data_IF_931466275097
#
_entry.id   IF_931466275097
#
_cell.length_a   1.000
_cell.length_b   1.000
_cell.length_c   1.000
_cell.angle_alpha   90.00
_cell.angle_beta   90.00
_cell.angle_gamma   90.00
#
_symmetry.space_group_name_H-M   'P 1'
#
loop_
_entity.id
_entity.type
_entity.pdbx_description
1 polymer ?
2 non-polymer ?
3 water ?
#
# COMPACT_ATOMS: atom_id res chain seq x y z
N UNK A 20 19.44 -11.54 -17.10
CA UNK A 20 20.43 -11.18 -16.10
C UNK A 20 19.77 -10.77 -14.78
N UNK A 21 20.58 -10.67 -13.73
CA UNK A 21 20.04 -10.35 -12.41
C UNK A 21 19.70 -8.87 -12.28
N UNK A 22 20.52 -7.98 -12.87
CA UNK A 22 20.27 -6.55 -12.74
C UNK A 22 18.99 -6.14 -13.44
N UNK A 23 18.65 -6.81 -14.54
CA UNK A 23 17.41 -6.49 -15.24
C UNK A 23 16.20 -6.82 -14.38
N UNK A 24 16.20 -8.00 -13.74
CA UNK A 24 15.09 -8.36 -12.87
C UNK A 24 15.07 -7.51 -11.60
N UNK A 25 16.24 -7.05 -11.14
CA UNK A 25 16.26 -6.13 -10.01
C UNK A 25 15.61 -4.80 -10.37
N UNK A 26 15.94 -4.26 -11.55
CA UNK A 26 15.28 -3.04 -12.00
C UNK A 26 13.79 -3.27 -12.19
N UNK A 27 13.46 -4.48 -12.61
CA UNK A 27 12.06 -4.73 -12.87
C UNK A 27 11.36 -5.38 -11.76
N UNK A 28 11.87 -5.24 -10.58
CA UNK A 28 11.11 -5.66 -9.45
C UNK A 28 11.48 -4.51 -8.56
N UNK A 29 11.59 -3.32 -9.15
CA UNK A 29 11.83 -2.13 -8.41
C UNK A 29 10.74 -1.46 -8.98
N UNK A 30 10.85 -1.21 -10.24
CA UNK A 30 9.76 -0.48 -10.87
C UNK A 30 8.40 -1.06 -10.49
N UNK A 31 8.34 -2.36 -10.20
CA UNK A 31 7.10 -2.95 -9.72
C UNK A 31 6.74 -2.41 -8.33
N UNK A 32 7.75 -2.30 -7.45
CA UNK A 32 7.52 -1.67 -6.16
C UNK A 32 7.10 -0.22 -6.31
N UNK A 33 7.69 0.49 -7.27
CA UNK A 33 7.30 1.87 -7.53
C UNK A 33 5.84 1.95 -7.95
N UNK A 34 5.42 1.06 -8.86
CA UNK A 34 4.03 1.03 -9.30
C UNK A 34 3.09 0.69 -8.15
N UNK A 35 3.51 -0.23 -7.27
CA UNK A 35 2.67 -0.62 -6.15
C UNK A 35 2.52 0.52 -5.14
N UNK A 36 3.60 1.24 -4.86
CA UNK A 36 3.56 2.35 -3.92
C UNK A 36 3.02 3.63 -4.52
N UNK A 37 2.85 3.69 -5.85
CA UNK A 37 2.25 4.86 -6.47
C UNK A 37 0.85 5.13 -5.94
N UNK A 38 0.16 4.09 -5.48
CA UNK A 38 -1.17 4.27 -4.91
C UNK A 38 -1.12 5.00 -3.57
N UNK A 39 0.00 4.92 -2.85
CA UNK A 39 0.12 5.61 -1.57
C UNK A 39 0.22 7.12 -1.75
N UNK A 40 0.66 7.60 -2.90
CA UNK A 40 0.81 9.02 -3.18
C UNK A 40 -0.28 9.58 -4.08
N UNK A 41 -0.72 8.81 -5.08
CA UNK A 41 -1.76 9.31 -5.99
C UNK A 41 -3.12 9.33 -5.32
N UNK A 42 -3.36 8.46 -4.34
CA UNK A 42 -4.62 8.42 -3.62
C UNK A 42 -4.56 9.15 -2.29
N UNK A 43 -3.54 9.98 -2.08
CA UNK A 43 -3.44 10.76 -0.85
C UNK A 43 -4.52 11.83 -0.81
N UNK A 44 -5.16 11.97 0.34
CA UNK A 44 -6.24 12.93 0.53
C UNK A 44 -5.68 14.14 1.27
N UNK A 45 -5.57 15.30 0.63
CA UNK A 45 -5.09 16.50 1.33
C UNK A 45 -6.19 17.13 2.16
N UNK A 46 -5.82 18.18 2.89
CA UNK A 46 -6.79 18.93 3.68
C UNK A 46 -7.78 19.62 2.76
N UNK A 47 -9.06 19.28 2.90
CA UNK A 47 -10.11 19.81 2.05
C UNK A 47 -11.21 20.42 2.89
N UNK A 48 -11.97 21.32 2.26
CA UNK A 48 -13.10 21.97 2.90
C UNK A 48 -14.22 22.16 1.89
N UNK A 49 -15.40 22.51 2.38
CA UNK A 49 -16.55 22.69 1.51
C UNK A 49 -16.44 23.98 0.71
N UNK A 50 -16.92 23.95 -0.52
CA UNK A 50 -16.94 25.13 -1.36
C UNK A 50 -17.93 26.14 -0.81
N UNK A 51 -17.43 27.29 -0.37
CA UNK A 51 -18.26 28.30 0.26
C UNK A 51 -18.26 29.58 -0.57
N UNK A 52 -19.40 30.28 -0.65
CA UNK A 52 -19.42 31.53 -1.43
C UNK A 52 -18.61 32.65 -0.81
N UNK A 53 -18.46 32.67 0.51
CA UNK A 53 -17.68 33.70 1.18
C UNK A 53 -16.18 33.43 1.14
N UNK A 54 -15.74 32.38 0.44
CA UNK A 54 -14.32 32.05 0.34
C UNK A 54 -13.82 31.79 -1.07
N UNK A 55 -14.70 31.49 -2.03
CA UNK A 55 -14.28 31.16 -3.39
C UNK A 55 -14.94 32.02 -4.46
N UNK A 56 -15.76 32.99 -4.08
CA UNK A 56 -16.41 33.87 -5.04
C UNK A 56 -15.52 35.09 -5.28
N UNK A 57 -16.06 36.12 -5.93
CA UNK A 57 -15.29 37.31 -6.24
C UNK A 57 -15.02 38.12 -4.97
N UNK A 58 -14.39 39.28 -5.15
CA UNK A 58 -13.98 40.14 -4.04
C UNK A 58 -15.14 40.53 -3.13
N UNK A 59 -16.39 40.48 -3.62
CA UNK A 59 -17.54 40.92 -2.85
C UNK A 59 -17.77 40.12 -1.58
N UNK A 60 -17.01 39.03 -1.35
CA UNK A 60 -17.16 38.27 -0.12
C UNK A 60 -16.76 39.05 1.12
N UNK A 61 -15.86 40.03 0.99
CA UNK A 61 -15.42 40.83 2.12
C UNK A 61 -16.50 41.82 2.53
N UNK A 67 -11.23 40.33 4.04
CA UNK A 67 -10.27 40.46 5.13
C UNK A 67 -10.47 39.36 6.17
N UNK A 68 -9.36 38.98 6.83
CA UNK A 68 -9.35 37.93 7.84
C UNK A 68 -9.99 36.65 7.33
N UNK A 69 -9.32 35.94 6.42
CA UNK A 69 -9.93 34.71 5.87
C UNK A 69 -10.17 33.63 6.90
N UNK A 70 -9.42 33.63 8.00
CA UNK A 70 -9.65 32.64 9.05
C UNK A 70 -11.02 32.83 9.70
N UNK A 71 -11.40 34.07 9.96
CA UNK A 71 -12.72 34.34 10.53
C UNK A 71 -13.83 33.95 9.57
N UNK A 72 -13.63 34.21 8.27
CA UNK A 72 -14.63 33.82 7.28
C UNK A 72 -14.76 32.30 7.21
N UNK A 73 -13.64 31.59 7.26
CA UNK A 73 -13.69 30.13 7.25
C UNK A 73 -14.36 29.59 8.51
N UNK A 74 -14.13 30.25 9.65
CA UNK A 74 -14.75 29.80 10.90
C UNK A 74 -16.25 30.04 10.89
N UNK A 75 -16.70 31.19 10.40
CA UNK A 75 -18.13 31.49 10.38
C UNK A 75 -18.85 30.82 9.21
N UNK A 76 -18.11 30.32 8.22
CA UNK A 76 -18.72 29.65 7.07
C UNK A 76 -18.74 28.13 7.19
N UNK A 77 -17.89 27.56 8.03
CA UNK A 77 -17.82 26.10 8.19
C UNK A 77 -17.77 25.78 9.68
N UNK A 78 -18.63 24.89 10.16
CA UNK A 78 -18.62 24.54 11.59
C UNK A 78 -17.39 23.71 11.93
N UNK A 79 -17.02 23.64 13.21
CA UNK A 79 -15.89 22.80 13.60
C UNK A 79 -16.21 21.32 13.41
N UNK A 80 -15.13 20.53 13.32
CA UNK A 80 -15.26 19.11 13.12
C UNK A 80 -14.21 18.31 13.86
N UNK A 81 -13.67 17.29 13.21
CA UNK A 81 -12.65 16.46 13.86
C UNK A 81 -11.37 17.25 14.15
N UNK A 82 -10.72 16.90 15.25
CA UNK A 82 -9.46 17.52 15.68
C UNK A 82 -9.59 19.03 15.84
N UNK A 83 -10.78 19.49 16.24
CA UNK A 83 -11.09 20.90 16.44
C UNK A 83 -10.86 21.74 15.18
N UNK A 84 -10.83 21.10 14.02
CA UNK A 84 -10.66 21.78 12.75
C UNK A 84 -12.02 22.00 12.09
N UNK A 85 -12.10 22.93 11.13
CA UNK A 85 -13.37 23.12 10.41
C UNK A 85 -13.83 21.82 9.75
N UNK A 86 -15.13 21.58 9.84
CA UNK A 86 -15.70 20.31 9.36
C UNK A 86 -15.50 20.17 7.86
N UNK A 87 -14.79 19.11 7.45
CA UNK A 87 -14.56 18.85 6.04
C UNK A 87 -15.76 18.28 5.33
N UNK A 88 -16.93 18.25 5.97
CA UNK A 88 -18.11 17.62 5.37
C UNK A 88 -19.37 18.44 5.58
N UNK A 89 -19.30 19.62 6.19
CA UNK A 89 -20.46 20.44 6.47
C UNK A 89 -20.13 21.90 6.20
N UNK A 90 -21.13 22.65 5.71
CA UNK A 90 -20.98 24.07 5.43
C UNK A 90 -22.22 24.81 5.90
N UNK A 91 -22.03 26.05 6.36
CA UNK A 91 -23.14 26.88 6.80
C UNK A 91 -23.82 27.53 5.60
N UNK A 92 -25.15 27.48 5.58
CA UNK A 92 -25.90 28.14 4.51
C UNK A 92 -25.89 29.65 4.68
N UNK A 93 -25.89 30.13 5.92
CA UNK A 93 -25.82 31.55 6.23
C UNK A 93 -24.65 31.82 7.16
N UNK A 94 -23.99 32.98 7.01
CA UNK A 94 -22.86 33.29 7.88
C UNK A 94 -23.30 33.44 9.33
N UNK A 95 -22.73 32.60 10.20
CA UNK A 95 -23.05 32.61 11.62
C UNK A 95 -22.07 33.56 12.33
N UNK A 96 -22.50 34.81 12.48
CA UNK A 96 -21.66 35.82 13.13
C UNK A 96 -21.56 35.63 14.64
N UNK A 97 -22.39 34.76 15.23
CA UNK A 97 -22.35 34.55 16.66
C UNK A 97 -21.11 33.77 17.10
N UNK A 98 -20.46 33.06 16.19
CA UNK A 98 -19.29 32.27 16.54
C UNK A 98 -18.01 33.09 16.61
N UNK A 99 -17.93 34.19 15.85
CA UNK A 99 -16.72 35.00 15.86
C UNK A 99 -16.66 35.90 17.09
N UNK A 100 -17.80 36.35 17.58
CA UNK A 100 -17.82 37.25 18.74
C UNK A 100 -17.49 36.46 20.00
N UNK A 101 -16.42 36.83 20.72
CA UNK A 101 -16.07 36.09 21.94
C UNK A 101 -17.08 36.25 23.07
N UNK A 102 -17.92 37.30 23.02
CA UNK A 102 -18.91 37.49 24.08
C UNK A 102 -20.03 36.47 24.01
N UNK A 103 -20.24 35.84 22.86
CA UNK A 103 -21.25 34.81 22.72
C UNK A 103 -20.67 33.44 23.06
N UNK A 104 -21.55 32.53 23.47
CA UNK A 104 -21.12 31.19 23.85
C UNK A 104 -20.64 30.40 22.63
N UNK A 105 -19.68 29.51 22.85
CA UNK A 105 -19.17 28.70 21.77
C UNK A 105 -20.10 27.53 21.47
N UNK A 106 -20.04 27.05 20.23
CA UNK A 106 -20.87 25.95 19.75
C UNK A 106 -22.35 26.23 20.04
N UNK A 107 -22.84 27.35 19.52
CA UNK A 107 -24.24 27.74 19.66
C UNK A 107 -25.06 27.46 18.42
N UNK A 108 -24.43 27.09 17.31
CA UNK A 108 -25.16 26.83 16.07
C UNK A 108 -25.92 25.52 16.16
N UNK A 109 -26.98 25.42 15.36
CA UNK A 109 -27.82 24.23 15.30
C UNK A 109 -27.39 23.35 14.15
N UNK A 110 -27.85 22.09 14.19
CA UNK A 110 -27.51 21.14 13.12
C UNK A 110 -28.27 21.45 11.85
N UNK A 111 -29.46 22.04 11.95
CA UNK A 111 -30.26 22.35 10.77
C UNK A 111 -29.64 23.45 9.92
N UNK A 112 -28.72 24.23 10.48
CA UNK A 112 -28.09 25.31 9.73
C UNK A 112 -27.05 24.81 8.74
N UNK A 113 -26.73 23.52 8.75
CA UNK A 113 -25.72 22.97 7.86
C UNK A 113 -26.38 22.28 6.65
N UNK A 114 -25.55 21.97 5.68
CA UNK A 114 -25.96 21.27 4.46
C UNK A 114 -24.92 20.22 4.13
N UNK A 115 -25.31 19.13 3.43
CA UNK A 115 -24.38 18.04 3.11
C UNK A 115 -23.45 18.36 1.95
N UNK A 116 -22.88 19.56 1.95
CA UNK A 116 -21.87 20.00 0.99
C UNK A 116 -22.32 19.75 -0.45
N UNK A 117 -23.38 20.46 -0.84
CA UNK A 117 -23.93 20.28 -2.19
C UNK A 117 -23.09 21.02 -3.23
N UNK A 118 -22.44 22.12 -2.85
CA UNK A 118 -21.72 22.96 -3.80
C UNK A 118 -20.36 22.40 -4.20
N UNK A 119 -19.88 21.35 -3.54
CA UNK A 119 -18.61 20.74 -3.87
C UNK A 119 -17.56 21.02 -2.80
N UNK A 120 -16.34 20.59 -3.12
CA UNK A 120 -15.21 20.70 -2.20
C UNK A 120 -14.00 21.28 -2.92
N UNK A 121 -13.15 21.96 -2.16
CA UNK A 121 -11.89 22.49 -2.64
C UNK A 121 -10.76 21.83 -1.86
N UNK A 122 -9.64 21.60 -2.53
CA UNK A 122 -8.52 20.88 -1.95
C UNK A 122 -7.28 21.76 -1.90
N UNK A 123 -6.38 21.44 -0.97
CA UNK A 123 -5.15 22.20 -0.81
C UNK A 123 -4.13 21.77 -1.85
N UNK A 124 -3.70 22.71 -2.69
CA UNK A 124 -2.72 22.45 -3.73
C UNK A 124 -1.28 22.72 -3.28
N UNK A 125 -1.02 22.72 -1.98
CA UNK A 125 0.32 23.01 -1.49
C UNK A 125 1.24 21.79 -1.65
N UNK A 126 0.83 20.65 -1.10
CA UNK A 126 1.67 19.46 -1.16
C UNK A 126 1.48 18.75 -2.49
N UNK A 127 0.24 18.45 -2.86
CA UNK A 127 -0.08 17.76 -4.10
C UNK A 127 -0.90 18.68 -4.99
N UNK A 128 -0.52 18.73 -6.28
CA UNK A 128 -1.24 19.57 -7.22
C UNK A 128 -2.53 18.92 -7.69
N UNK A 129 -2.51 17.61 -7.91
CA UNK A 129 -3.71 16.89 -8.36
C UNK A 129 -3.58 15.43 -7.94
N UNK A 130 -4.66 14.91 -7.36
CA UNK A 130 -4.71 13.52 -6.94
C UNK A 130 -6.05 12.92 -7.36
N UNK A 131 -6.17 11.60 -7.23
CA UNK A 131 -7.42 10.93 -7.57
C UNK A 131 -8.51 11.24 -6.55
N UNK A 132 -8.14 11.70 -5.36
CA UNK A 132 -9.13 12.10 -4.37
C UNK A 132 -9.71 13.47 -4.71
N UNK A 133 -8.85 14.40 -5.13
CA UNK A 133 -9.30 15.74 -5.48
C UNK A 133 -9.96 15.80 -6.86
N UNK A 134 -9.72 14.81 -7.70
CA UNK A 134 -10.29 14.83 -9.05
C UNK A 134 -11.72 14.31 -9.06
N UNK A 135 -11.95 13.13 -8.48
CA UNK A 135 -13.26 12.50 -8.48
C UNK A 135 -14.03 12.73 -7.18
N UNK A 136 -13.56 13.66 -6.34
CA UNK A 136 -14.26 14.06 -5.12
C UNK A 136 -14.50 12.87 -4.19
N UNK A 137 -13.40 12.27 -3.74
CA UNK A 137 -13.45 11.19 -2.75
C UNK A 137 -13.58 11.85 -1.38
N UNK A 138 -14.83 12.05 -0.96
CA UNK A 138 -15.15 12.78 0.25
C UNK A 138 -15.88 11.81 1.17
N UNK A 139 -16.24 12.26 2.38
CA UNK A 139 -16.88 11.39 3.38
C UNK A 139 -18.03 10.57 2.81
N UNK A 140 -18.81 11.16 1.89
CA UNK A 140 -19.90 10.42 1.28
C UNK A 140 -19.39 9.23 0.46
N UNK A 141 -18.21 9.35 -0.14
CA UNK A 141 -17.61 8.27 -0.91
C UNK A 141 -16.19 7.98 -0.42
N UNK A 142 -15.95 8.15 0.89
CA UNK A 142 -14.62 7.91 1.44
C UNK A 142 -14.19 6.46 1.35
N UNK A 143 -15.15 5.53 1.20
CA UNK A 143 -14.82 4.12 1.08
C UNK A 143 -14.30 3.76 -0.31
N UNK A 144 -14.24 4.72 -1.24
CA UNK A 144 -13.83 4.40 -2.61
C UNK A 144 -12.33 4.11 -2.67
N UNK A 145 -11.52 4.90 -1.96
CA UNK A 145 -10.08 4.66 -1.98
C UNK A 145 -9.70 3.30 -1.40
N UNK A 146 -10.20 2.88 -0.22
CA UNK A 146 -9.96 1.49 0.19
C UNK A 146 -10.60 0.49 -0.76
N UNK A 147 -11.76 0.82 -1.34
CA UNK A 147 -12.34 -0.05 -2.36
C UNK A 147 -11.46 -0.11 -3.60
N UNK A 148 -10.84 1.01 -3.97
CA UNK A 148 -9.92 1.00 -5.11
C UNK A 148 -8.71 0.12 -4.83
N UNK A 149 -8.14 0.23 -3.62
CA UNK A 149 -7.02 -0.63 -3.27
C UNK A 149 -7.43 -2.10 -3.22
N UNK A 150 -8.65 -2.38 -2.75
CA UNK A 150 -9.14 -3.75 -2.70
C UNK A 150 -9.34 -4.31 -4.11
N UNK A 151 -9.83 -3.48 -5.04
CA UNK A 151 -9.99 -3.92 -6.42
C UNK A 151 -8.62 -4.15 -7.06
N UNK A 152 -7.64 -3.30 -6.74
CA UNK A 152 -6.28 -3.50 -7.24
C UNK A 152 -5.72 -4.83 -6.76
N UNK A 153 -5.86 -5.12 -5.47
CA UNK A 153 -5.33 -6.37 -4.93
C UNK A 153 -6.12 -7.59 -5.42
N UNK A 154 -7.42 -7.42 -5.69
CA UNK A 154 -8.20 -8.49 -6.29
C UNK A 154 -7.73 -8.77 -7.71
N UNK A 155 -7.41 -7.72 -8.46
CA UNK A 155 -6.80 -7.91 -9.77
C UNK A 155 -5.45 -8.60 -9.68
N UNK A 156 -4.68 -8.27 -8.65
CA UNK A 156 -3.42 -8.97 -8.41
C UNK A 156 -3.67 -10.46 -8.19
N UNK A 157 -4.67 -10.79 -7.36
CA UNK A 157 -4.99 -12.19 -7.11
C UNK A 157 -5.45 -12.89 -8.39
N UNK A 158 -6.29 -12.24 -9.17
CA UNK A 158 -6.79 -12.83 -10.41
C UNK A 158 -5.64 -13.07 -11.39
N UNK A 159 -4.73 -12.10 -11.50
CA UNK A 159 -3.59 -12.29 -12.39
C UNK A 159 -2.67 -13.40 -11.94
N UNK A 160 -2.40 -13.48 -10.63
CA UNK A 160 -1.55 -14.55 -10.12
C UNK A 160 -2.20 -15.92 -10.29
N UNK A 161 -3.53 -15.98 -10.25
CA UNK A 161 -4.21 -17.25 -10.43
C UNK A 161 -4.35 -17.62 -11.91
N UNK A 162 -4.39 -16.63 -12.80
CA UNK A 162 -4.62 -16.90 -14.22
C UNK A 162 -3.33 -17.10 -15.01
N UNK A 163 -2.26 -16.40 -14.66
CA UNK A 163 -1.02 -16.48 -15.42
C UNK A 163 -0.29 -17.81 -15.24
N UNK A 164 -0.77 -18.68 -14.34
CA UNK A 164 -0.18 -19.97 -14.15
C UNK A 164 -0.24 -20.82 -15.40
N UNK A 165 -1.46 -21.21 -15.81
CA UNK A 165 -1.60 -21.94 -17.07
C UNK A 165 -1.09 -21.18 -18.28
N UNK A 166 -1.22 -19.85 -18.29
CA UNK A 166 -0.72 -19.06 -19.41
C UNK A 166 0.80 -19.19 -19.54
N UNK A 167 1.52 -19.05 -18.42
CA UNK A 167 2.96 -19.20 -18.45
C UNK A 167 3.37 -20.64 -18.72
N UNK A 168 2.56 -21.60 -18.28
CA UNK A 168 2.89 -23.01 -18.51
C UNK A 168 2.70 -23.41 -19.98
N UNK A 169 1.73 -22.79 -20.66
CA UNK A 169 1.43 -23.15 -22.05
C UNK A 169 2.22 -22.30 -23.04
N UNK A 170 2.06 -20.98 -22.97
CA UNK A 170 2.67 -20.08 -23.95
C UNK A 170 4.12 -19.73 -23.64
N UNK A 171 4.69 -20.30 -22.60
CA UNK A 171 6.07 -19.96 -22.26
C UNK A 171 6.16 -18.76 -21.33
N UNK A 172 7.28 -18.69 -20.61
CA UNK A 172 7.45 -17.63 -19.62
C UNK A 172 7.81 -16.29 -20.27
N UNK A 173 8.63 -16.31 -21.32
CA UNK A 173 9.04 -15.05 -21.93
C UNK A 173 7.87 -14.39 -22.66
N UNK A 174 7.02 -15.19 -23.31
CA UNK A 174 5.86 -14.61 -24.00
C UNK A 174 4.92 -13.92 -23.03
N UNK A 175 4.58 -14.59 -21.92
CA UNK A 175 3.66 -13.99 -20.96
C UNK A 175 4.33 -12.82 -20.25
N UNK A 176 5.66 -12.88 -20.07
CA UNK A 176 6.36 -11.76 -19.45
C UNK A 176 6.28 -10.52 -20.35
N UNK A 177 6.55 -10.68 -21.65
CA UNK A 177 6.46 -9.55 -22.57
C UNK A 177 5.04 -9.04 -22.68
N UNK A 178 4.06 -9.94 -22.73
CA UNK A 178 2.66 -9.51 -22.79
C UNK A 178 2.26 -8.74 -21.55
N UNK A 179 2.73 -9.18 -20.38
CA UNK A 179 2.40 -8.49 -19.13
C UNK A 179 3.11 -7.14 -19.06
N UNK A 180 4.32 -7.04 -19.59
CA UNK A 180 4.99 -5.74 -19.65
C UNK A 180 4.23 -4.78 -20.55
N UNK A 181 3.80 -5.25 -21.73
CA UNK A 181 3.04 -4.41 -22.63
C UNK A 181 1.72 -3.98 -21.99
N UNK A 182 1.04 -4.91 -21.31
CA UNK A 182 -0.20 -4.58 -20.63
C UNK A 182 0.04 -3.56 -19.52
N UNK A 183 1.13 -3.72 -18.76
CA UNK A 183 1.48 -2.75 -17.74
C UNK A 183 1.64 -1.36 -18.33
N UNK A 184 2.43 -1.24 -19.40
CA UNK A 184 2.65 0.05 -20.03
C UNK A 184 1.34 0.65 -20.53
N UNK A 185 0.52 -0.17 -21.19
CA UNK A 185 -0.73 0.33 -21.77
C UNK A 185 -1.68 0.81 -20.68
N UNK A 186 -1.85 0.00 -19.63
CA UNK A 186 -2.78 0.36 -18.56
C UNK A 186 -2.27 1.56 -17.76
N UNK A 187 -0.95 1.69 -17.61
CA UNK A 187 -0.42 2.88 -16.95
C UNK A 187 -0.67 4.14 -17.76
N UNK A 188 -0.40 4.08 -19.06
CA UNK A 188 -0.66 5.22 -19.93
C UNK A 188 -2.15 5.55 -19.97
N UNK A 189 -3.02 4.54 -19.86
CA UNK A 189 -4.46 4.79 -19.89
C UNK A 189 -4.93 5.41 -18.58
N UNK A 190 -4.50 4.85 -17.44
CA UNK A 190 -4.89 5.38 -16.14
C UNK A 190 -4.29 6.76 -15.88
N UNK A 191 -3.19 7.12 -16.55
CA UNK A 191 -2.66 8.47 -16.43
C UNK A 191 -3.63 9.51 -16.99
N UNK A 192 -4.58 9.11 -17.83
CA UNK A 192 -5.57 10.02 -18.41
C UNK A 192 -6.98 9.46 -18.27
N UNK A 193 -7.29 8.85 -17.13
CA UNK A 193 -8.62 8.28 -16.94
C UNK A 193 -9.65 9.39 -16.72
N UNK A 194 -10.75 9.41 -17.47
CA UNK A 194 -11.73 10.49 -17.31
C UNK A 194 -12.75 10.21 -16.21
N UNK A 195 -12.94 8.95 -15.85
CA UNK A 195 -13.92 8.57 -14.86
C UNK A 195 -13.30 7.64 -13.81
N UNK A 196 -14.00 7.50 -12.69
CA UNK A 196 -13.54 6.66 -11.58
C UNK A 196 -13.67 5.17 -11.89
N UNK A 197 -14.79 4.69 -12.45
CA UNK A 197 -14.84 3.26 -12.81
C UNK A 197 -13.85 2.88 -13.90
N UNK A 198 -13.60 3.78 -14.85
CA UNK A 198 -12.61 3.50 -15.89
C UNK A 198 -11.23 3.41 -15.27
N UNK A 199 -10.92 4.31 -14.33
CA UNK A 199 -9.64 4.24 -13.64
C UNK A 199 -9.53 2.96 -12.82
N UNK A 200 -10.64 2.53 -12.22
CA UNK A 200 -10.63 1.29 -11.45
C UNK A 200 -10.37 0.08 -12.33
N UNK A 201 -10.99 0.03 -13.51
CA UNK A 201 -10.74 -1.06 -14.44
C UNK A 201 -9.31 -1.03 -14.97
N UNK A 202 -8.79 0.17 -15.24
CA UNK A 202 -7.40 0.29 -15.67
C UNK A 202 -6.45 -0.22 -14.60
N UNK A 203 -6.70 0.13 -13.33
CA UNK A 203 -5.89 -0.37 -12.24
C UNK A 203 -6.03 -1.88 -12.07
N UNK A 204 -7.24 -2.41 -12.32
CA UNK A 204 -7.44 -3.86 -12.26
C UNK A 204 -6.57 -4.58 -13.29
N UNK A 205 -6.57 -4.09 -14.53
CA UNK A 205 -5.76 -4.71 -15.57
C UNK A 205 -4.27 -4.51 -15.31
N UNK A 206 -3.90 -3.33 -14.81
CA UNK A 206 -2.51 -3.08 -14.46
C UNK A 206 -2.05 -4.03 -13.36
N UNK A 207 -2.92 -4.31 -12.39
CA UNK A 207 -2.59 -5.26 -11.32
C UNK A 207 -2.53 -6.68 -11.84
N UNK A 208 -3.40 -7.04 -12.79
CA UNK A 208 -3.29 -8.33 -13.46
C UNK A 208 -1.90 -8.50 -14.07
N UNK A 209 -1.46 -7.52 -14.85
CA UNK A 209 -0.14 -7.60 -15.47
C UNK A 209 0.98 -7.57 -14.45
N UNK A 210 0.80 -6.79 -13.37
CA UNK A 210 1.80 -6.73 -12.30
C UNK A 210 1.97 -8.10 -11.66
N UNK A 211 0.85 -8.77 -11.37
CA UNK A 211 0.92 -10.09 -10.76
C UNK A 211 1.51 -11.11 -11.72
N UNK A 212 1.22 -10.99 -13.01
CA UNK A 212 1.89 -11.84 -13.99
C UNK A 212 3.39 -11.68 -13.96
N UNK A 213 3.87 -10.44 -13.98
CA UNK A 213 5.31 -10.18 -13.93
C UNK A 213 5.89 -10.69 -12.61
N UNK A 214 5.16 -10.53 -11.51
CA UNK A 214 5.64 -11.00 -10.21
C UNK A 214 5.81 -12.52 -10.20
N UNK A 215 4.80 -13.25 -10.69
CA UNK A 215 4.89 -14.69 -10.72
C UNK A 215 6.01 -15.15 -11.63
N UNK A 216 6.19 -14.49 -12.78
CA UNK A 216 7.27 -14.87 -13.69
C UNK A 216 8.63 -14.63 -13.06
N UNK A 217 8.82 -13.47 -12.43
CA UNK A 217 10.08 -13.16 -11.76
C UNK A 217 10.37 -14.16 -10.65
N UNK A 218 9.35 -14.50 -9.86
CA UNK A 218 9.55 -15.47 -8.79
C UNK A 218 9.95 -16.84 -9.31
N UNK A 219 9.18 -17.36 -10.28
CA UNK A 219 9.46 -18.68 -10.81
C UNK A 219 10.76 -18.73 -11.61
N UNK A 220 11.27 -17.58 -12.06
CA UNK A 220 12.55 -17.57 -12.74
C UNK A 220 13.71 -17.46 -11.77
N UNK A 221 13.59 -16.61 -10.75
CA UNK A 221 14.65 -16.47 -9.75
C UNK A 221 14.73 -17.68 -8.83
N UNK A 222 13.67 -18.48 -8.73
CA UNK A 222 13.72 -19.67 -7.91
C UNK A 222 14.60 -20.76 -8.51
N UNK A 223 14.70 -20.82 -9.84
CA UNK A 223 15.42 -21.92 -10.48
C UNK A 223 16.43 -21.47 -11.52
N UNK A 224 16.79 -20.19 -11.61
CA UNK A 224 17.85 -19.79 -12.52
C UNK A 224 19.21 -20.29 -12.05
N UNK A 225 19.59 -19.95 -10.82
CA UNK A 225 20.90 -20.31 -10.28
C UNK A 225 20.86 -21.54 -9.38
N UNK A 226 19.95 -21.55 -8.41
CA UNK A 226 19.84 -22.69 -7.49
C UNK A 226 19.15 -23.87 -8.18
N UNK A 228 21.74 -23.71 -4.08
CA UNK A 228 22.31 -23.24 -2.83
C UNK A 228 22.20 -21.73 -2.69
N UNK A 229 22.21 -21.04 -3.84
CA UNK A 229 22.12 -19.59 -3.88
C UNK A 229 20.69 -19.08 -3.88
N UNK A 230 19.71 -19.93 -3.61
CA UNK A 230 18.32 -19.49 -3.57
C UNK A 230 18.08 -18.42 -2.50
N UNK A 231 18.53 -18.57 -1.25
CA UNK A 231 18.35 -17.46 -0.29
C UNK A 231 19.09 -16.19 -0.71
N UNK A 232 20.24 -16.34 -1.35
CA UNK A 232 20.99 -15.16 -1.81
C UNK A 232 20.22 -14.39 -2.87
N UNK A 233 19.69 -15.08 -3.88
CA UNK A 233 18.94 -14.39 -4.92
C UNK A 233 17.62 -13.87 -4.39
N UNK A 234 17.03 -14.57 -3.41
CA UNK A 234 15.80 -14.06 -2.80
C UNK A 234 16.06 -12.77 -2.01
N UNK A 235 17.17 -12.72 -1.28
CA UNK A 235 17.52 -11.49 -0.56
C UNK A 235 17.90 -10.38 -1.54
N UNK A 236 18.48 -10.73 -2.68
CA UNK A 236 18.76 -9.73 -3.70
C UNK A 236 17.48 -9.16 -4.27
N UNK A 237 16.48 -10.01 -4.53
CA UNK A 237 15.19 -9.51 -5.00
C UNK A 237 14.51 -8.66 -3.94
N UNK A 238 14.64 -9.05 -2.66
CA UNK A 238 14.09 -8.24 -1.58
C UNK A 238 14.77 -6.88 -1.49
N UNK A 239 16.09 -6.84 -1.67
CA UNK A 239 16.80 -5.57 -1.69
C UNK A 239 16.41 -4.72 -2.90
N UNK A 240 16.12 -5.35 -4.04
CA UNK A 240 15.61 -4.63 -5.18
C UNK A 240 14.24 -4.01 -4.90
N UNK A 241 13.38 -4.77 -4.22
CA UNK A 241 12.08 -4.26 -3.78
C UNK A 241 12.26 -3.08 -2.85
N UNK A 242 13.23 -3.17 -1.93
CA UNK A 242 13.50 -2.09 -1.01
C UNK A 242 14.03 -0.85 -1.74
N UNK A 243 14.87 -1.07 -2.75
CA UNK A 243 15.37 0.01 -3.59
C UNK A 243 14.21 0.70 -4.29
N UNK A 244 13.24 -0.09 -4.75
CA UNK A 244 12.05 0.50 -5.34
C UNK A 244 11.23 1.29 -4.33
N UNK A 245 11.10 0.76 -3.12
CA UNK A 245 10.45 1.49 -2.03
C UNK A 245 11.11 2.85 -1.82
N UNK A 246 12.44 2.88 -1.84
CA UNK A 246 13.16 4.12 -1.61
C UNK A 246 13.12 5.06 -2.81
N UNK A 247 13.01 4.50 -4.02
CA UNK A 247 13.03 5.33 -5.22
C UNK A 247 11.67 5.96 -5.50
N UNK A 248 10.59 5.23 -5.20
CA UNK A 248 9.26 5.78 -5.48
C UNK A 248 8.97 7.01 -4.63
N UNK A 249 9.57 7.10 -3.44
CA UNK A 249 9.41 8.30 -2.62
C UNK A 249 9.98 9.53 -3.32
N UNK A 250 11.21 9.40 -3.84
CA UNK A 250 11.82 10.52 -4.55
C UNK A 250 11.07 10.81 -5.85
N UNK A 251 10.57 9.77 -6.52
CA UNK A 251 9.82 9.99 -7.76
C UNK A 251 8.53 10.76 -7.49
N UNK A 252 7.84 10.43 -6.39
CA UNK A 252 6.63 11.16 -6.03
C UNK A 252 6.96 12.56 -5.53
N UNK A 253 8.12 12.75 -4.89
CA UNK A 253 8.53 14.07 -4.46
C UNK A 253 8.88 14.96 -5.65
N UNK A 254 9.40 14.39 -6.72
CA UNK A 254 9.76 15.16 -7.90
C UNK A 254 8.58 15.56 -8.75
N UNK A 255 7.60 14.67 -8.89
CA UNK A 255 6.41 14.91 -9.71
C UNK A 255 5.23 15.10 -8.78
N UNK A 256 4.66 16.30 -8.78
CA UNK A 256 3.52 16.61 -7.92
C UNK A 256 2.18 16.26 -8.54
N UNK A 257 2.14 15.93 -9.83
CA UNK A 257 0.91 15.57 -10.51
C UNK A 257 0.85 14.05 -10.66
N UNK A 258 -0.27 13.45 -10.27
CA UNK A 258 -0.39 12.00 -10.31
C UNK A 258 -0.40 11.48 -11.74
N UNK A 259 -0.93 12.26 -12.68
CA UNK A 259 -0.94 11.84 -14.08
C UNK A 259 0.47 11.71 -14.64
N UNK A 260 1.25 12.79 -14.54
CA UNK A 260 2.64 12.73 -14.98
C UNK A 260 3.44 11.74 -14.16
N UNK A 261 3.09 11.56 -12.88
CA UNK A 261 3.76 10.57 -12.05
C UNK A 261 3.57 9.16 -12.62
N UNK A 262 2.32 8.78 -12.89
CA UNK A 262 2.07 7.47 -13.48
C UNK A 262 2.69 7.36 -14.86
N UNK A 263 2.74 8.46 -15.62
CA UNK A 263 3.37 8.43 -16.94
C UNK A 263 4.86 8.10 -16.83
N UNK A 264 5.58 8.82 -15.98
CA UNK A 264 7.02 8.60 -15.84
C UNK A 264 7.34 7.31 -15.08
N UNK A 265 6.34 6.73 -14.40
CA UNK A 265 6.57 5.44 -13.77
C UNK A 265 6.33 4.30 -14.78
N UNK A 266 5.38 4.47 -15.70
CA UNK A 266 5.12 3.45 -16.70
C UNK A 266 6.06 3.54 -17.90
N UNK A 267 6.72 4.68 -18.10
CA UNK A 267 7.69 4.79 -19.20
C UNK A 267 8.82 3.77 -19.08
N UNK A 268 9.41 3.53 -17.92
CA UNK A 268 10.45 2.48 -17.84
C UNK A 268 9.98 1.11 -18.30
N UNK A 269 8.70 0.79 -18.13
CA UNK A 269 8.19 -0.47 -18.65
C UNK A 269 8.14 -0.48 -20.17
N UNK A 270 7.75 0.65 -20.76
CA UNK A 270 7.83 0.79 -22.22
C UNK A 270 9.26 0.67 -22.72
N UNK A 271 10.23 1.12 -21.91
CA UNK A 271 11.64 0.98 -22.29
C UNK A 271 12.10 -0.47 -22.17
N UNK A 272 11.72 -1.14 -21.08
CA UNK A 272 12.09 -2.53 -20.88
C UNK A 272 11.40 -3.47 -21.87
N UNK A 273 10.30 -3.03 -22.48
CA UNK A 273 9.66 -3.81 -23.53
C UNK A 273 10.57 -4.05 -24.72
N UNK A 274 11.67 -3.31 -24.84
CA UNK A 274 12.60 -3.51 -25.96
C UNK A 274 13.26 -4.88 -25.92
N UNK A 275 13.34 -5.49 -24.74
CA UNK A 275 13.96 -6.80 -24.57
C UNK A 275 13.02 -7.95 -24.94
N UNK A 276 11.94 -7.67 -25.67
CA UNK A 276 11.00 -8.71 -26.06
C UNK A 276 11.66 -9.69 -27.04
N UNK A 277 11.42 -10.98 -26.82
CA UNK A 277 11.96 -12.05 -27.66
C UNK A 277 13.49 -12.03 -27.71
N UNK A 278 14.11 -11.51 -26.65
CA UNK A 278 15.57 -11.38 -26.57
C UNK A 278 16.12 -10.63 -27.77
N UNK A 279 15.61 -9.41 -27.95
CA UNK A 279 15.96 -8.56 -29.10
C UNK A 279 15.75 -9.28 -30.42
N UNK A 280 14.63 -10.01 -30.51
CA UNK A 280 14.27 -10.77 -31.71
C UNK A 280 15.37 -11.74 -32.11
N UNK A 281 15.79 -12.56 -31.14
CA UNK A 281 16.86 -13.54 -31.33
C UNK A 281 18.15 -12.89 -31.80
N UNK A 282 18.42 -11.67 -31.31
CA UNK A 282 19.60 -10.89 -31.69
C UNK A 282 19.78 -10.82 -33.21
N UNK A 338 -5.02 -30.00 -9.25
CA UNK A 338 -3.70 -30.56 -9.06
C UNK A 338 -3.03 -30.10 -7.79
N UNK A 339 -2.19 -30.97 -7.22
CA UNK A 339 -1.45 -30.68 -5.99
C UNK A 339 -2.37 -30.27 -4.85
N UNK A 340 -3.51 -30.94 -4.72
CA UNK A 340 -4.48 -30.64 -3.67
C UNK A 340 -4.21 -31.40 -2.38
N UNK A 341 -3.12 -32.17 -2.31
CA UNK A 341 -2.79 -32.93 -1.11
C UNK A 341 -2.16 -32.08 -0.02
N UNK A 342 -2.02 -30.76 -0.22
CA UNK A 342 -1.41 -29.90 0.78
C UNK A 342 -2.29 -29.69 2.00
N UNK A 343 -3.61 -29.83 1.84
CA UNK A 343 -4.53 -29.64 2.97
C UNK A 343 -4.52 -30.84 3.91
N UNK A 344 -4.69 -32.08 3.44
CA UNK A 344 -4.66 -33.21 4.38
C UNK A 344 -3.27 -33.52 4.91
N UNK A 345 -2.26 -33.51 4.05
CA UNK A 345 -0.90 -33.82 4.49
C UNK A 345 -0.22 -32.62 5.09
N UNK A 346 0.36 -32.81 6.28
CA UNK A 346 1.03 -31.73 7.01
C UNK A 346 0.10 -30.53 7.19
N UNK A 347 -1.10 -30.80 7.72
CA UNK A 347 -2.11 -29.77 7.84
C UNK A 347 -1.69 -28.67 8.80
N UNK A 348 -0.98 -29.03 9.88
CA UNK A 348 -0.53 -28.03 10.83
C UNK A 348 0.46 -27.07 10.19
N UNK A 349 1.49 -27.60 9.54
CA UNK A 349 2.46 -26.75 8.85
C UNK A 349 1.79 -25.92 7.77
N UNK A 350 0.82 -26.51 7.06
CA UNK A 350 0.13 -25.78 6.00
C UNK A 350 -0.63 -24.58 6.55
N UNK A 351 -1.45 -24.80 7.59
CA UNK A 351 -2.24 -23.71 8.13
C UNK A 351 -1.35 -22.66 8.78
N UNK A 352 -0.25 -23.08 9.40
CA UNK A 352 0.67 -22.10 9.99
C UNK A 352 1.30 -21.24 8.90
N UNK A 353 1.74 -21.87 7.80
CA UNK A 353 2.34 -21.10 6.71
C UNK A 353 1.33 -20.13 6.11
N UNK A 354 0.10 -20.60 5.85
CA UNK A 354 -0.92 -19.69 5.32
C UNK A 354 -1.24 -18.57 6.30
N UNK A 355 -1.20 -18.85 7.60
CA UNK A 355 -1.46 -17.80 8.58
C UNK A 355 -0.37 -16.74 8.57
N UNK A 356 0.91 -17.17 8.54
CA UNK A 356 1.99 -16.20 8.47
C UNK A 356 1.94 -15.38 7.19
N UNK A 357 1.66 -16.02 6.06
CA UNK A 357 1.56 -15.27 4.80
C UNK A 357 0.39 -14.30 4.82
N UNK A 358 -0.76 -14.73 5.35
CA UNK A 358 -1.92 -13.85 5.49
C UNK A 358 -1.59 -12.65 6.37
N UNK A 359 -0.90 -12.89 7.48
CA UNK A 359 -0.53 -11.80 8.38
C UNK A 359 0.39 -10.81 7.69
N UNK A 360 1.40 -11.33 6.99
CA UNK A 360 2.33 -10.47 6.26
C UNK A 360 1.59 -9.62 5.24
N UNK A 361 0.74 -10.24 4.43
CA UNK A 361 -0.02 -9.53 3.44
C UNK A 361 -0.90 -8.44 4.05
N UNK A 362 -1.65 -8.82 5.09
CA UNK A 362 -2.50 -7.90 5.84
C UNK A 362 -1.71 -6.67 6.27
N UNK A 363 -0.67 -6.86 7.07
CA UNK A 363 0.09 -5.73 7.59
C UNK A 363 0.74 -4.91 6.48
N UNK A 364 1.39 -5.56 5.52
CA UNK A 364 2.12 -4.84 4.49
C UNK A 364 1.17 -3.98 3.65
N UNK A 365 0.13 -4.59 3.10
CA UNK A 365 -0.77 -3.82 2.24
C UNK A 365 -1.84 -3.05 3.00
N UNK A 366 -1.80 -3.06 4.33
CA UNK A 366 -2.66 -2.16 5.10
C UNK A 366 -1.91 -0.98 5.65
N UNK A 367 -0.60 -1.11 5.83
CA UNK A 367 0.21 -0.04 6.41
C UNK A 367 0.92 0.79 5.35
N UNK A 368 1.41 0.14 4.29
CA UNK A 368 2.19 0.84 3.27
C UNK A 368 1.30 1.69 2.37
N UNK A 369 -0.01 1.53 2.49
CA UNK A 369 -0.96 2.27 1.67
C UNK A 369 -1.60 3.45 2.41
N UNK A 370 -1.28 3.64 3.69
CA UNK A 370 -1.83 4.75 4.46
C UNK A 370 -0.71 5.42 5.25
N UNK A 371 0.40 5.72 4.58
CA UNK A 371 1.54 6.36 5.24
C UNK A 371 1.25 7.79 5.67
N UNK A 372 0.15 8.38 5.23
CA UNK A 372 -0.15 9.76 5.60
C UNK A 372 -0.44 9.88 7.10
N UNK A 373 -1.07 8.87 7.70
CA UNK A 373 -1.38 8.90 9.11
C UNK A 373 -0.29 8.28 9.98
N UNK A 374 0.62 7.51 9.38
CA UNK A 374 1.69 6.87 10.14
C UNK A 374 2.83 7.83 10.45
N UNK A 375 2.94 8.93 9.72
CA UNK A 375 3.99 9.89 9.94
C UNK A 375 3.54 11.29 9.53
N UNK A 376 4.41 12.26 9.77
CA UNK A 376 4.12 13.64 9.41
C UNK A 376 4.50 13.99 7.98
N UNK A 377 5.58 13.40 7.46
CA UNK A 377 6.02 13.61 6.09
C UNK A 377 6.07 12.26 5.39
N UNK A 378 5.25 12.11 4.34
CA UNK A 378 5.13 10.82 3.68
C UNK A 378 6.42 10.47 2.95
N UNK A 379 7.04 11.45 2.28
CA UNK A 379 8.27 11.18 1.54
C UNK A 379 9.40 10.80 2.48
N UNK A 380 9.59 11.57 3.55
CA UNK A 380 10.62 11.24 4.53
C UNK A 380 10.31 9.91 5.21
N UNK A 381 9.04 9.64 5.47
CA UNK A 381 8.66 8.36 6.07
C UNK A 381 9.06 7.19 5.17
N UNK A 382 8.75 7.28 3.88
CA UNK A 382 9.10 6.21 2.96
C UNK A 382 10.61 6.08 2.81
N UNK A 383 11.33 7.21 2.79
CA UNK A 383 12.78 7.17 2.68
C UNK A 383 13.39 6.47 3.89
N UNK A 384 12.92 6.80 5.09
CA UNK A 384 13.42 6.13 6.29
C UNK A 384 13.02 4.66 6.30
N UNK A 385 11.82 4.34 5.82
CA UNK A 385 11.39 2.95 5.72
C UNK A 385 12.38 2.16 4.86
N UNK A 386 12.73 2.70 3.70
CA UNK A 386 13.67 2.01 2.83
C UNK A 386 15.05 1.91 3.44
N UNK A 387 15.56 3.02 4.01
CA UNK A 387 16.93 3.03 4.51
C UNK A 387 17.09 2.18 5.76
N UNK A 388 16.01 1.89 6.48
CA UNK A 388 16.08 0.98 7.62
C UNK A 388 15.72 -0.46 7.23
N UNK A 389 14.93 -0.65 6.18
CA UNK A 389 14.60 -1.98 5.71
C UNK A 389 15.74 -2.61 4.91
N UNK A 390 16.63 -1.80 4.31
CA UNK A 390 17.80 -2.33 3.62
C UNK A 390 18.64 -3.18 4.58
N UNK A 391 19.13 -2.66 5.71
CA UNK A 391 19.96 -3.50 6.58
C UNK A 391 19.18 -4.58 7.29
N UNK A 392 17.89 -4.36 7.55
CA UNK A 392 17.08 -5.40 8.19
C UNK A 392 17.00 -6.64 7.31
N UNK A 393 16.52 -6.48 6.07
CA UNK A 393 16.45 -7.62 5.16
C UNK A 393 17.83 -8.06 4.69
N UNK A 394 18.86 -7.24 4.88
CA UNK A 394 20.23 -7.70 4.61
C UNK A 394 20.69 -8.70 5.66
N UNK A 395 20.60 -8.32 6.94
CA UNK A 395 20.96 -9.21 8.02
C UNK A 395 19.95 -10.31 8.30
N UNK A 396 18.79 -10.28 7.64
CA UNK A 396 17.83 -11.37 7.79
C UNK A 396 18.43 -12.71 7.39
N UNK A 397 19.27 -12.73 6.34
CA UNK A 397 19.87 -13.99 5.92
C UNK A 397 20.90 -14.47 6.93
N UNK A 398 21.69 -13.55 7.50
CA UNK A 398 22.60 -13.93 8.57
C UNK A 398 21.84 -14.49 9.76
N UNK A 399 20.72 -13.86 10.12
CA UNK A 399 19.92 -14.35 11.24
C UNK A 399 19.36 -15.74 10.94
N UNK A 400 18.86 -15.95 9.72
CA UNK A 400 18.33 -17.25 9.34
C UNK A 400 19.41 -18.32 9.34
N UNK A 401 20.64 -17.96 8.96
CA UNK A 401 21.72 -18.95 8.92
C UNK A 401 22.29 -19.24 10.31
N UNK A 402 22.22 -18.27 11.23
CA UNK A 402 22.80 -18.45 12.55
C UNK A 402 21.80 -19.04 13.54
N UNK A 403 20.68 -18.36 13.77
CA UNK A 403 19.72 -18.79 14.78
C UNK A 403 18.72 -19.81 14.26
N UNK A 404 18.44 -19.83 12.97
CA UNK A 404 17.50 -20.76 12.39
C UNK A 404 16.39 -20.03 11.67
N UNK A 405 15.34 -20.78 11.34
CA UNK A 405 14.21 -20.24 10.58
C UNK A 405 13.07 -19.79 11.51
N UNK A 406 12.62 -20.69 12.38
CA UNK A 406 11.50 -20.36 13.26
C UNK A 406 11.81 -19.28 14.28
N UNK A 407 12.93 -19.33 15.03
CA UNK A 407 13.12 -18.32 16.09
C UNK A 407 13.23 -16.90 15.56
N UNK A 408 14.02 -16.67 14.52
CA UNK A 408 14.17 -15.31 14.00
C UNK A 408 12.89 -14.82 13.35
N UNK A 409 12.12 -15.71 12.73
CA UNK A 409 10.84 -15.32 12.16
C UNK A 409 9.86 -14.91 13.24
N UNK A 410 9.76 -15.71 14.31
CA UNK A 410 8.88 -15.35 15.42
C UNK A 410 9.32 -14.05 16.08
N UNK A 411 10.64 -13.85 16.20
CA UNK A 411 11.15 -12.63 16.81
C UNK A 411 10.79 -11.40 15.95
N UNK A 412 10.98 -11.50 14.64
CA UNK A 412 10.64 -10.38 13.76
C UNK A 412 9.14 -10.11 13.78
N UNK A 413 8.32 -11.16 13.77
CA UNK A 413 6.87 -10.97 13.82
C UNK A 413 6.45 -10.29 15.12
N UNK A 414 6.97 -10.76 16.26
CA UNK A 414 6.62 -10.16 17.54
C UNK A 414 7.11 -8.72 17.63
N UNK A 415 8.30 -8.43 17.08
CA UNK A 415 8.82 -7.07 17.10
C UNK A 415 7.94 -6.15 16.27
N UNK A 416 7.55 -6.59 15.06
CA UNK A 416 6.67 -5.77 14.24
C UNK A 416 5.33 -5.54 14.90
N UNK A 417 4.76 -6.60 15.51
CA UNK A 417 3.48 -6.44 16.19
C UNK A 417 3.56 -5.47 17.36
N UNK A 418 4.60 -5.60 18.18
CA UNK A 418 4.77 -4.71 19.31
C UNK A 418 5.00 -3.27 18.86
N UNK A 419 5.76 -3.09 17.77
CA UNK A 419 5.99 -1.75 17.26
C UNK A 419 4.69 -1.12 16.76
N UNK A 420 3.88 -1.87 16.02
CA UNK A 420 2.64 -1.32 15.50
C UNK A 420 1.65 -1.07 16.64
N UNK A 421 1.67 -1.89 17.69
CA UNK A 421 0.80 -1.65 18.83
C UNK A 421 1.24 -0.40 19.61
N UNK A 422 2.55 -0.23 19.82
CA UNK A 422 3.04 0.97 20.47
C UNK A 422 2.77 2.21 19.63
N UNK A 423 2.72 2.05 18.30
CA UNK A 423 2.35 3.16 17.43
C UNK A 423 0.98 3.71 17.77
N UNK A 424 0.06 2.85 18.21
CA UNK A 424 -1.22 3.31 18.71
C UNK A 424 -1.13 3.73 20.18
N UNK A 425 -0.23 3.11 20.94
CA UNK A 425 -0.07 3.47 22.33
C UNK A 425 0.53 4.86 22.50
N UNK A 426 1.47 5.22 21.63
CA UNK A 426 2.11 6.54 21.74
C UNK A 426 1.12 7.62 21.32
N UNK A 427 1.06 8.76 22.01
CA UNK A 427 0.20 9.85 21.56
C UNK A 427 0.61 10.36 20.19
N UNK A 428 -0.36 10.98 19.50
CA UNK A 428 -0.14 11.44 18.14
C UNK A 428 0.82 12.63 18.07
N UNK A 429 1.04 13.32 19.20
CA UNK A 429 1.94 14.48 19.18
C UNK A 429 3.40 14.09 18.98
N UNK A 430 3.80 12.87 19.36
CA UNK A 430 5.16 12.40 19.16
C UNK A 430 5.28 11.85 17.74
N UNK A 431 5.37 12.79 16.79
CA UNK A 431 5.41 12.41 15.38
C UNK A 431 6.67 11.65 15.00
N UNK A 432 7.82 12.07 15.53
CA UNK A 432 9.06 11.38 15.24
C UNK A 432 9.03 9.95 15.77
N UNK A 433 8.52 9.77 17.01
CA UNK A 433 8.44 8.43 17.58
C UNK A 433 7.46 7.57 16.80
N UNK A 434 6.33 8.14 16.38
CA UNK A 434 5.37 7.40 15.58
C UNK A 434 5.97 6.97 14.25
N UNK A 435 6.72 7.86 13.60
CA UNK A 435 7.37 7.53 12.34
C UNK A 435 8.42 6.43 12.54
N UNK A 436 9.19 6.52 13.62
CA UNK A 436 10.20 5.50 13.90
C UNK A 436 9.54 4.14 14.14
N UNK A 437 8.42 4.13 14.87
CA UNK A 437 7.71 2.87 15.11
C UNK A 437 7.15 2.30 13.82
N UNK A 438 6.63 3.16 12.94
CA UNK A 438 6.12 2.68 11.66
C UNK A 438 7.24 2.10 10.80
N UNK A 439 8.39 2.77 10.76
CA UNK A 439 9.53 2.24 10.01
C UNK A 439 9.98 0.91 10.58
N UNK A 440 10.04 0.81 11.91
CA UNK A 440 10.46 -0.45 12.54
C UNK A 440 9.47 -1.56 12.23
N UNK A 441 8.16 -1.26 12.25
CA UNK A 441 7.17 -2.27 11.93
C UNK A 441 7.26 -2.73 10.49
N UNK A 442 7.51 -1.80 9.56
CA UNK A 442 7.64 -2.17 8.16
C UNK A 442 8.90 -3.02 7.93
N UNK A 443 10.01 -2.65 8.57
CA UNK A 443 11.20 -3.48 8.49
C UNK A 443 10.98 -4.85 9.07
N UNK A 444 10.23 -4.93 10.17
CA UNK A 444 9.95 -6.23 10.78
C UNK A 444 9.08 -7.11 9.91
N UNK A 445 8.05 -6.53 9.28
CA UNK A 445 7.19 -7.36 8.44
C UNK A 445 7.92 -7.75 7.16
N UNK A 446 8.83 -6.91 6.67
CA UNK A 446 9.66 -7.32 5.54
C UNK A 446 10.59 -8.47 5.89
N UNK A 447 11.22 -8.39 7.06
CA UNK A 447 12.05 -9.50 7.53
C UNK A 447 11.23 -10.76 7.72
N UNK A 448 9.99 -10.61 8.19
CA UNK A 448 9.11 -11.77 8.35
C UNK A 448 8.73 -12.38 7.00
N UNK A 449 8.52 -11.53 5.99
CA UNK A 449 8.27 -12.04 4.64
C UNK A 449 9.47 -12.82 4.12
N UNK A 450 10.67 -12.26 4.29
CA UNK A 450 11.86 -12.98 3.88
C UNK A 450 11.98 -14.32 4.61
N UNK A 451 11.68 -14.32 5.91
CA UNK A 451 11.81 -15.54 6.70
C UNK A 451 10.80 -16.60 6.25
N UNK A 452 9.55 -16.21 6.00
CA UNK A 452 8.56 -17.19 5.57
C UNK A 452 8.85 -17.67 4.15
N UNK A 453 9.41 -16.80 3.30
CA UNK A 453 9.79 -17.24 1.97
C UNK A 453 10.93 -18.26 2.03
N UNK A 454 11.88 -18.05 2.93
CA UNK A 454 12.97 -19.03 3.08
C UNK A 454 12.44 -20.32 3.70
N UNK A 455 11.47 -20.21 4.62
CA UNK A 455 10.99 -21.38 5.35
C UNK A 455 10.04 -22.22 4.51
N UNK A 456 9.38 -21.62 3.52
CA UNK A 456 8.42 -22.37 2.70
C UNK A 456 9.13 -23.41 1.83
N UNK A 457 10.41 -23.20 1.52
CA UNK A 457 11.16 -24.15 0.72
C UNK A 457 11.59 -25.39 1.51
N UNK A 458 11.40 -25.39 2.83
CA UNK A 458 11.79 -26.52 3.68
C UNK A 458 10.67 -27.04 4.56
N UNK A 459 9.56 -26.32 4.70
CA UNK A 459 8.45 -26.83 5.50
C UNK A 459 7.82 -28.08 4.88
N UNK A 460 7.85 -28.19 3.55
CA UNK A 460 7.21 -29.27 2.86
C UNK A 460 8.20 -30.01 1.97
N UNK A 461 8.08 -31.32 1.85
CA UNK A 461 9.01 -32.07 0.99
C UNK A 461 8.83 -31.70 -0.48
N UNK A 462 9.72 -32.24 -1.31
CA UNK A 462 9.70 -31.97 -2.74
C UNK A 462 8.43 -32.47 -3.41
N UNK A 463 7.78 -33.50 -2.84
CA UNK A 463 6.55 -34.02 -3.43
C UNK A 463 5.40 -33.06 -3.19
N UNK A 464 5.51 -32.19 -2.18
CA UNK A 464 4.49 -31.18 -1.90
C UNK A 464 4.97 -29.75 -2.14
N UNK A 465 6.26 -29.54 -2.38
CA UNK A 465 6.76 -28.18 -2.62
C UNK A 465 6.51 -27.76 -4.06
N UNK A 467 1.70 -27.65 -4.39
CA UNK A 467 1.87 -26.21 -4.54
C UNK A 467 1.69 -25.49 -3.22
N UNK A 468 2.51 -25.87 -2.23
CA UNK A 468 2.42 -25.23 -0.92
C UNK A 468 2.84 -23.77 -0.99
N UNK A 469 3.91 -23.47 -1.73
CA UNK A 469 4.34 -22.08 -1.89
C UNK A 469 3.27 -21.27 -2.62
N UNK A 470 2.63 -21.87 -3.62
CA UNK A 470 1.55 -21.18 -4.32
C UNK A 470 0.37 -20.91 -3.42
N UNK A 471 0.00 -21.88 -2.58
CA UNK A 471 -1.10 -21.66 -1.63
C UNK A 471 -0.73 -20.58 -0.62
N UNK A 472 0.53 -20.54 -0.19
CA UNK A 472 0.96 -19.50 0.72
C UNK A 472 0.88 -18.12 0.08
N UNK A 473 1.32 -18.00 -1.17
CA UNK A 473 1.22 -16.72 -1.87
C UNK A 473 -0.23 -16.33 -2.10
N UNK A 474 -1.10 -17.31 -2.37
CA UNK A 474 -2.52 -17.00 -2.53
C UNK A 474 -3.13 -16.52 -1.23
N UNK A 475 -2.77 -17.13 -0.10
CA UNK A 475 -3.26 -16.66 1.19
C UNK A 475 -2.73 -15.28 1.52
N UNK A 476 -1.47 -15.01 1.16
CA UNK A 476 -0.92 -13.67 1.37
C UNK A 476 -1.65 -12.64 0.53
N UNK A 477 -1.99 -12.98 -0.72
CA UNK A 477 -2.73 -12.06 -1.57
C UNK A 477 -4.14 -11.84 -1.03
N UNK A 478 -4.76 -12.89 -0.49
CA UNK A 478 -6.07 -12.72 0.13
C UNK A 478 -6.03 -11.82 1.35
N UNK A 479 -5.01 -11.99 2.19
CA UNK A 479 -4.83 -11.08 3.31
C UNK A 479 -4.60 -9.66 2.86
N UNK A 480 -3.82 -9.48 1.79
CA UNK A 480 -3.64 -8.16 1.21
C UNK A 480 -4.98 -7.56 0.78
N UNK A 481 -5.78 -8.35 0.07
CA UNK A 481 -7.10 -7.88 -0.37
C UNK A 481 -7.93 -7.44 0.82
N UNK A 482 -7.97 -8.26 1.87
CA UNK A 482 -8.74 -7.91 3.06
C UNK A 482 -8.12 -6.75 3.83
N UNK A 483 -6.87 -6.39 3.54
CA UNK A 483 -6.20 -5.29 4.18
C UNK A 483 -6.98 -3.98 4.20
N UNK A 484 -7.18 -3.37 3.03
CA UNK A 484 -7.90 -2.09 2.98
C UNK A 484 -9.34 -2.17 3.45
N UNK A 485 -9.94 -3.37 3.46
CA UNK A 485 -11.32 -3.50 3.92
C UNK A 485 -11.44 -3.25 5.42
N UNK A 486 -10.39 -3.58 6.19
CA UNK A 486 -10.42 -3.32 7.62
C UNK A 486 -10.14 -1.86 7.95
N UNK A 487 -9.61 -1.10 7.00
CA UNK A 487 -9.37 0.32 7.24
C UNK A 487 -10.67 1.10 7.38
N UNK A 488 -11.78 0.56 6.89
CA UNK A 488 -13.07 1.23 7.04
C UNK A 488 -13.51 1.34 8.49
N UNK A 489 -12.88 0.59 9.40
CA UNK A 489 -13.19 0.69 10.82
C UNK A 489 -12.70 1.98 11.45
N UNK A 490 -12.09 2.88 10.68
CA UNK A 490 -11.65 4.15 11.23
C UNK A 490 -12.76 5.05 11.71
N UNK A 491 -14.01 4.78 11.29
CA UNK A 491 -15.13 5.56 11.78
C UNK A 491 -15.38 5.30 13.25
N UNK A 492 -15.22 4.06 13.69
CA UNK A 492 -15.38 3.73 15.11
C UNK A 492 -14.17 4.13 15.94
N UNK A 493 -13.04 4.45 15.30
CA UNK A 493 -11.86 4.87 16.00
C UNK A 493 -10.65 4.88 15.08
N UNK A 494 -9.80 5.90 15.22
CA UNK A 494 -8.62 6.00 14.34
C UNK A 494 -7.55 4.98 14.64
N UNK A 495 -7.63 4.27 15.77
CA UNK A 495 -6.62 3.29 16.14
C UNK A 495 -7.02 1.86 15.83
N UNK A 496 -8.29 1.61 15.51
CA UNK A 496 -8.75 0.25 15.26
C UNK A 496 -8.01 -0.43 14.11
N UNK A 497 -7.84 0.18 12.92
CA UNK A 497 -7.06 -0.50 11.88
C UNK A 497 -5.62 -0.76 12.30
N UNK A 498 -4.97 0.22 12.94
CA UNK A 498 -3.62 -0.01 13.44
C UNK A 498 -3.61 -1.01 14.60
N UNK A 499 -4.66 -1.03 15.41
CA UNK A 499 -4.76 -2.04 16.46
C UNK A 499 -4.78 -3.44 15.86
N UNK A 500 -5.55 -3.63 14.78
CA UNK A 500 -5.56 -4.94 14.11
C UNK A 500 -4.22 -5.23 13.47
N UNK A 501 -3.62 -4.23 12.82
CA UNK A 501 -2.32 -4.42 12.17
C UNK A 501 -1.22 -4.71 13.18
N UNK A 502 -1.42 -4.38 14.45
CA UNK A 502 -0.45 -4.71 15.47
C UNK A 502 -0.76 -6.01 16.20
N UNK A 503 -2.05 -6.35 16.29
CA UNK A 503 -2.45 -7.58 16.98
C UNK A 503 -2.26 -8.82 16.12
N UNK A 504 -2.46 -8.71 14.80
CA UNK A 504 -2.30 -9.87 13.92
C UNK A 504 -0.88 -10.43 13.95
N UNK A 505 0.18 -9.63 13.84
CA UNK A 505 1.53 -10.22 13.86
C UNK A 505 1.87 -10.90 15.18
N UNK A 506 1.31 -10.44 16.30
CA UNK A 506 1.57 -11.08 17.58
C UNK A 506 1.06 -12.52 17.57
N UNK A 507 -0.20 -12.70 17.15
CA UNK A 507 -0.77 -14.05 17.06
C UNK A 507 -0.05 -14.87 16.00
N UNK A 508 0.36 -14.24 14.91
CA UNK A 508 1.09 -14.95 13.87
C UNK A 508 2.40 -15.51 14.41
N UNK A 509 3.14 -14.70 15.16
CA UNK A 509 4.38 -15.17 15.75
C UNK A 509 4.16 -16.21 16.81
N UNK A 510 3.12 -16.04 17.63
CA UNK A 510 2.80 -17.05 18.65
C UNK A 510 2.43 -18.38 18.02
N UNK A 511 1.80 -18.35 16.85
CA UNK A 511 1.48 -19.60 16.16
C UNK A 511 2.70 -20.19 15.47
N UNK A 512 3.55 -19.35 14.89
CA UNK A 512 4.76 -19.84 14.24
C UNK A 512 5.79 -20.37 15.23
N UNK A 513 5.72 -19.95 16.49
CA UNK A 513 6.63 -20.47 17.50
C UNK A 513 6.49 -21.97 17.69
N UNK A 514 5.37 -22.56 17.28
CA UNK A 514 5.15 -23.99 17.42
C UNK A 514 5.66 -24.79 16.23
N UNK A 515 6.31 -24.15 15.26
CA UNK A 515 6.82 -24.87 14.12
C UNK A 515 8.02 -25.73 14.52
N UNK A 516 8.19 -26.89 13.87
CA UNK A 516 9.34 -27.77 14.15
C UNK A 516 10.65 -27.20 13.63
#
# INVERSE_FOLDING_TARGET
>A
MAFSELLDLVGGLGRFQVLQTMALMVSIMWLCTQSMLENFSAAVPSHRCWAPLLDNSTAQASILGSLSPEALLAISIPPGPNQRPHQCRRFRQPQWQLLDPNATATSWSEADTEPCVDGWVYDRSIFTSTIVAKWNLVCDSHALKPMAQSIYLAGILVGAAACGPASDRFGRRLVLTWSYLQMAVMGTAAAFAPAFPVYCLFRFLLAFAVAGVMMNTGTLLMEWTAARARPLVMTLNSLGFSFGHGLTAAVAYGVRDWTLLQLVVSVPFFLCFLYSWWLAESARWLLTTGRLDWGLQELWRVAAINGKGAVQDTLTPEVLLSAMREELSMGQPPASLGTLLRMPGLRFRTCISTLCWFAFGFTFFGLALDLQALGSNIFLLQMFIGVVDIPAKMGALLLLSHLGRRPTLAASLLLAGLCILANTLVPHEMGALRSALAVLGLGGVGAAFTCITIYSSELFPTVLRMTAVGLGQMAARGGAILGPLVRLLGVHGPWLPLLVYGTVPVLSGLAALLLPETQSLPLPDTIQDVQNQAVKKATHGTLGNSVLKSTQF
#
